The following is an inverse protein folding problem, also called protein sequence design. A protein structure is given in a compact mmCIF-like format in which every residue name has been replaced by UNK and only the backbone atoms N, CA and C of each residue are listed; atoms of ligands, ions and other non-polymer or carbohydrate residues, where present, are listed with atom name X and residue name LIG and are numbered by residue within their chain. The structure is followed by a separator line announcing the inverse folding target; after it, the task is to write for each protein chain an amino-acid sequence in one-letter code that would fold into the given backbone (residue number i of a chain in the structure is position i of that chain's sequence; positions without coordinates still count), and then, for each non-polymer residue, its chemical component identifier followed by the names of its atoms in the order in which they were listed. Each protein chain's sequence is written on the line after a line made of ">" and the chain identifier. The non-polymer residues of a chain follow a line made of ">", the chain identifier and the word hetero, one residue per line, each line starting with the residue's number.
data_IF_044125891986
#
_entry.id   IF_044125891986
#
_cell.length_a   1.000
_cell.length_b   1.000
_cell.length_c   1.000
_cell.angle_alpha   90.00
_cell.angle_beta   90.00
_cell.angle_gamma   90.00
#
_symmetry.space_group_name_H-M   'P 1'
#
loop_
_entity.id
_entity.type
_entity.pdbx_description
1 polymer ?
#
# COMPACT_ATOMS: atom_id res chain seq x y z
N UNK A 1 2.68 14.09 16.46
CA UNK A 1 0.94 14.13 15.40
C UNK A 1 -0.55 14.84 16.63
N UNK A 2 -0.19 15.82 17.39
CA UNK A 2 -1.24 16.01 18.52
C UNK A 2 -2.38 16.98 17.86
N UNK A 3 -1.73 17.60 17.06
CA UNK A 3 -3.40 18.76 16.57
C UNK A 3 -3.89 18.31 15.43
N UNK A 4 -4.16 17.27 14.89
CA UNK A 4 -5.14 16.52 13.64
C UNK A 4 -6.01 15.66 14.06
N UNK A 5 -7.06 15.70 14.09
CA UNK A 5 -8.33 15.14 14.21
C UNK A 5 -8.39 13.45 14.03
N UNK A 6 -8.50 12.69 14.19
CA UNK A 6 -8.30 10.62 13.68
C UNK A 6 -8.89 10.60 12.60
N UNK A 7 -10.07 11.25 12.24
CA UNK A 7 -10.99 10.95 11.21
C UNK A 7 -9.69 11.10 10.06
N UNK A 8 -9.48 12.70 10.10
CA UNK A 8 -8.49 12.85 8.82
C UNK A 8 -7.33 11.96 8.74
N UNK A 9 -6.84 11.66 9.92
CA UNK A 9 -5.72 10.79 9.81
C UNK A 9 -5.97 9.23 9.64
N UNK A 10 -7.17 8.92 9.30
CA UNK A 10 -7.62 7.82 8.87
C UNK A 10 -8.05 7.39 7.69
N UNK A 11 -8.53 8.85 7.40
CA UNK A 11 -8.77 9.17 5.59
C UNK A 11 -7.24 9.05 4.72
N UNK A 12 -6.41 9.89 5.66
CA UNK A 12 -5.11 9.65 4.90
C UNK A 12 -4.90 8.94 4.82
N UNK A 13 -4.19 7.13 5.42
CA UNK A 13 -4.10 5.90 5.61
C UNK A 13 -4.99 5.38 4.57
N UNK A 14 -6.12 5.35 4.43
CA UNK A 14 -7.37 5.09 3.58
C UNK A 14 -6.57 5.31 1.84
N UNK A 15 -6.64 6.95 1.97
CA UNK A 15 -6.39 7.41 0.72
C UNK A 15 -4.85 6.82 0.18
N UNK A 16 -4.39 7.14 1.23
CA UNK A 16 -2.15 6.63 0.89
C UNK A 16 -2.13 5.36 0.51
N UNK A 17 -2.74 4.02 1.62
CA UNK A 17 -2.52 2.64 1.03
C UNK A 17 -3.32 2.26 -0.08
N UNK A 18 -4.73 2.96 -0.53
CA UNK A 18 -4.97 2.75 -2.03
C UNK A 18 -4.35 3.19 -3.16
N UNK A 19 -3.72 4.42 -3.19
CA UNK A 19 -2.94 4.99 -4.65
C UNK A 19 -1.71 4.19 -4.56
N UNK A 20 -1.06 4.26 -3.26
CA UNK A 20 0.43 2.89 -3.02
C UNK A 20 -0.10 1.68 -4.02
N UNK A 21 -1.43 0.83 -3.59
CA UNK A 21 -1.36 -0.38 -4.10
C UNK A 21 -2.29 -0.19 -5.47
N UNK A 22 -2.65 0.93 -5.61
CA UNK A 22 -3.27 0.87 -7.49
C UNK A 22 -1.85 1.23 -7.97
N UNK A 23 -0.90 1.84 -7.82
CA UNK A 23 0.53 2.45 -8.54
C UNK A 23 0.84 0.59 -8.76
N UNK A 24 1.37 0.36 -7.48
CA UNK A 24 2.52 -1.02 -6.97
C UNK A 24 1.88 -2.11 -7.86
N UNK A 25 0.72 -2.13 -8.29
CA UNK A 25 -0.45 -3.60 -8.75
C UNK A 25 -0.47 -2.28 -10.15
N UNK A 26 -0.52 -1.26 -10.54
CA UNK A 26 -1.21 -1.36 -11.81
C UNK A 26 0.28 -1.41 -12.70
N UNK A 27 1.67 -0.74 -12.02
CA UNK A 27 3.02 -1.00 -12.87
C UNK A 27 3.39 -2.25 -12.49
N UNK A 28 2.99 -3.01 -11.64
CA UNK A 28 3.39 -4.51 -12.20
C UNK A 28 2.53 -4.99 -13.30
N UNK A 29 1.22 -5.19 -13.47
CA UNK A 29 0.43 -5.21 -14.84
C UNK A 29 1.11 -5.16 -16.29
N UNK A 30 1.13 -3.47 -15.96
CA UNK A 30 2.22 -3.17 -17.21
C UNK A 30 3.39 -3.41 -17.77
N UNK A 31 3.94 -3.05 -16.96
CA UNK A 31 5.11 -3.73 -16.48
C UNK A 31 5.77 -5.17 -17.18
N UNK A 32 4.59 -6.01 -17.13
CA UNK A 32 4.74 -7.81 -17.19
C UNK A 32 3.95 -7.76 -18.62
N UNK A 33 3.13 -7.02 -19.23
CA UNK A 33 2.75 -6.86 -20.29
C UNK A 33 3.65 -6.16 -21.55
N UNK A 34 3.85 -4.98 -21.03
CA UNK A 34 5.34 -4.48 -22.13
C UNK A 34 6.34 -4.86 -21.77
N UNK A 35 7.03 -5.69 -21.11
CA UNK A 35 8.31 -6.47 -20.99
C UNK A 35 8.44 -6.92 -21.65
N UNK A 36 7.96 -7.58 -22.54
CA UNK A 36 8.30 -8.62 -23.75
C UNK A 36 8.73 -9.86 -23.40
N UNK A 37 8.30 -10.74 -22.27
CA UNK A 37 8.96 -11.68 -21.52
C UNK A 37 10.61 -11.51 -20.86
N UNK A 38 10.55 -10.28 -20.37
CA UNK A 38 11.84 -10.00 -20.11
C UNK A 38 12.00 -9.37 -18.54
N UNK A 39 11.80 -10.09 -17.54
CA UNK A 39 11.66 -10.67 -16.60
C UNK A 39 12.08 -9.42 -15.37
N UNK A 40 13.42 -9.11 -15.88
CA UNK A 40 14.13 -8.01 -15.29
C UNK A 40 13.48 -6.95 -15.34
N UNK A 41 13.05 -6.50 -16.93
CA UNK A 41 12.88 -4.94 -17.51
C UNK A 41 11.21 -4.90 -16.04
N UNK A 42 10.63 -5.87 -16.20
CA UNK A 42 9.13 -6.12 -15.87
C UNK A 42 9.45 -5.43 -14.15
N UNK A 43 10.14 -6.52 -13.33
CA UNK A 43 10.53 -5.81 -11.97
C UNK A 43 11.40 -4.17 -11.63
N UNK A 44 12.08 -4.17 -13.13
CA UNK A 44 12.36 -2.20 -12.86
C UNK A 44 10.97 -1.98 -13.34
N UNK A 45 10.54 -2.09 -14.02
CA UNK A 45 9.06 -1.02 -14.03
C UNK A 45 8.10 -1.35 -13.17
N UNK A 46 8.10 -2.20 -11.81
CA UNK A 46 7.26 -2.07 -11.24
C UNK A 46 8.27 -1.31 -9.92
N UNK A 47 9.31 -1.91 -9.63
CA UNK A 47 9.62 -1.37 -8.38
C UNK A 47 10.24 0.04 -8.24
N UNK A 48 10.65 1.08 -9.60
CA UNK A 48 10.34 2.64 -9.89
C UNK A 48 9.27 3.06 -9.52
N UNK A 49 8.21 2.91 -10.07
CA UNK A 49 6.77 3.37 -9.14
C UNK A 49 6.73 3.48 -8.12
N UNK A 50 7.21 1.69 -7.75
CA UNK A 50 6.69 2.18 -6.10
C UNK A 50 7.72 2.42 -5.22
N UNK A 51 8.78 2.80 -5.34
CA UNK A 51 9.34 3.39 -4.53
C UNK A 51 8.90 5.60 -5.17
N UNK A 52 8.68 5.49 -6.15
CA UNK A 52 8.04 7.04 -6.75
C UNK A 52 7.24 7.45 -5.96
N UNK A 53 6.36 6.77 -5.91
CA UNK A 53 4.26 7.30 -5.14
C UNK A 53 5.00 7.32 -3.54
N UNK A 54 5.58 6.41 -3.16
CA UNK A 54 5.89 5.91 -1.50
C UNK A 54 6.20 7.89 -1.30
N UNK A 55 7.01 8.19 -1.77
CA UNK A 55 7.79 9.57 -1.82
C UNK A 55 6.92 11.19 -1.69
N UNK A 56 5.77 10.54 -2.71
CA UNK A 56 4.91 11.45 -3.14
C UNK A 56 3.81 11.65 -1.83
N UNK A 57 3.67 10.49 -1.65
CA UNK A 57 2.25 9.99 -0.76
C UNK A 57 2.98 10.36 0.58
N UNK A 58 4.17 10.38 0.98
CA UNK A 58 4.85 10.45 2.28
C UNK A 58 5.00 12.10 2.17
N UNK A 59 5.52 12.59 1.45
CA UNK A 59 5.34 14.18 0.90
C UNK A 59 4.27 14.70 1.61
N UNK A 60 3.04 13.80 1.11
CA UNK A 60 1.52 14.81 0.65
C UNK A 60 1.05 14.76 2.03
N UNK A 61 1.27 13.34 2.73
CA UNK A 61 -0.09 13.33 3.99
C UNK A 61 0.81 12.58 5.41
N UNK A 62 2.10 12.80 5.16
CA UNK A 62 3.02 12.79 6.48
C UNK A 62 2.44 13.41 7.38
N UNK A 63 2.62 14.72 6.92
CA UNK A 63 2.20 15.99 7.95
C UNK A 63 0.33 15.48 8.55
N UNK A 64 -0.06 14.49 7.66
CA UNK A 64 -1.31 14.11 8.49
C UNK A 64 -1.70 12.96 9.50
N UNK A 65 -0.83 12.06 8.76
CA UNK A 65 -1.41 10.90 9.53
C UNK A 65 -0.06 10.15 9.88
N UNK A 66 1.15 10.65 9.58
CA UNK A 66 2.41 9.98 9.35
C UNK A 66 2.78 9.04 9.02
N UNK A 67 1.97 9.28 7.46
CA UNK A 67 2.28 7.95 6.25
C UNK A 67 2.78 6.58 6.92
N UNK A 68 1.88 6.00 7.24
CA UNK A 68 2.89 4.88 7.69
C UNK A 68 2.30 3.73 6.55
N UNK A 69 1.05 3.92 5.88
CA UNK A 69 0.86 3.24 5.10
C UNK A 69 0.68 1.69 5.25
N UNK A 70 1.33 0.98 6.25
CA UNK A 70 1.75 -0.58 6.25
C UNK A 70 1.35 -0.91 8.23
N UNK A 71 0.78 -2.08 7.99
CA UNK A 71 0.61 -2.35 9.11
C UNK A 71 1.69 -2.80 10.08
N UNK A 72 3.05 -3.38 9.74
CA UNK A 72 4.28 -3.39 10.38
C UNK A 72 5.02 -2.07 10.84
N UNK A 73 4.45 -1.12 9.72
CA UNK A 73 5.39 0.46 10.53
C UNK A 73 4.29 0.46 11.67
N UNK A 74 3.13 0.58 11.38
CA UNK A 74 2.13 1.03 12.15
C UNK A 74 2.33 0.47 13.82
N UNK A 75 2.70 -0.58 13.90
CA UNK A 75 2.96 -1.64 14.86
C UNK A 75 4.48 -1.21 15.61
N UNK A 76 5.53 -0.77 14.66
CA UNK A 76 6.73 -0.44 15.43
C UNK A 76 6.29 0.88 15.89
N UNK A 77 5.41 1.51 16.06
CA UNK A 77 5.20 3.30 16.20
C UNK A 77 4.37 3.22 17.72
N UNK A 78 3.52 1.82 17.41
CA UNK A 78 2.75 1.24 18.94
C UNK A 78 4.06 0.56 19.64
N UNK A 79 4.90 -0.27 19.40
CA UNK A 79 5.61 -0.45 20.21
C UNK A 79 6.68 0.03 20.52
N UNK A 80 7.41 1.52 20.06
CA UNK A 80 7.68 2.57 20.68
C UNK A 80 7.01 3.48 21.31
N UNK A 81 5.78 3.53 21.68
CA UNK A 81 4.49 4.54 22.34
C UNK A 81 4.67 5.48 21.72
N UNK A 82 4.73 5.29 20.78
CA UNK A 82 4.23 7.08 20.23
C UNK A 82 2.67 7.15 19.36
N UNK A 83 2.07 5.94 19.29
CA UNK A 83 0.53 5.93 18.65
C UNK A 83 -0.10 4.97 19.95
N UNK A 84 -1.24 5.20 19.93
CA UNK A 84 -1.50 4.62 21.00
C UNK A 84 -2.55 3.63 20.26
N UNK A 85 -2.86 2.62 20.90
CA UNK A 85 -3.30 0.88 20.62
C UNK A 85 -4.18 0.88 19.61
N UNK A 86 -5.37 1.74 19.94
CA UNK A 86 -7.02 1.82 19.36
C UNK A 86 -6.56 2.45 18.12
N UNK A 87 -5.84 4.05 18.04
CA UNK A 87 -5.45 4.16 16.65
C UNK A 87 -4.86 3.77 15.67
N UNK A 88 -3.63 2.62 16.46
CA UNK A 88 -3.13 1.58 15.54
C UNK A 88 -3.86 0.74 14.95
N UNK A 89 -5.13 -0.17 15.56
CA UNK A 89 -6.11 -0.95 15.04
C UNK A 89 -6.93 -0.01 13.96
N UNK A 90 -6.98 1.14 14.06
CA UNK A 90 -7.83 1.42 13.30
C UNK A 90 -7.18 2.08 11.93
N UNK A 91 -5.86 2.92 11.89
CA UNK A 91 -4.75 2.50 11.17
C UNK A 91 -4.77 1.37 10.05
N UNK A 92 -4.62 -0.05 11.09
CA UNK A 92 -4.57 -1.27 10.20
C UNK A 92 -5.39 -1.92 9.86
N UNK A 93 -7.08 -1.31 9.72
CA UNK A 93 -7.92 -1.82 9.20
C UNK A 93 -8.13 -0.75 7.78
N UNK A 94 -8.12 0.77 7.74
CA UNK A 94 -7.85 1.45 6.77
C UNK A 94 -6.72 1.58 5.91
N UNK A 95 -5.11 0.90 6.23
CA UNK A 95 -4.66 0.36 5.34
C UNK A 95 -5.15 -1.07 4.44
N UNK A 96 -5.56 -1.79 5.13
CA UNK A 96 -6.14 -3.18 4.58
C UNK A 96 -7.30 -2.93 4.10
N UNK A 97 -7.92 -1.79 4.04
CA UNK A 97 -9.13 -1.23 2.86
C UNK A 97 -9.01 -0.38 1.98
N UNK A 98 -7.92 0.39 2.73
CA UNK A 98 -7.27 0.93 1.08
C UNK A 98 -6.63 0.27 0.64
N UNK A 99 -6.14 -0.81 0.63
CA UNK A 99 -5.16 -1.88 0.18
C UNK A 99 -5.85 -2.39 -0.76
N UNK A 100 -7.24 -2.79 -0.49
CA UNK A 100 -8.04 -3.55 -1.40
C UNK A 100 -8.68 -2.73 -2.29
N UNK A 101 -9.29 -1.47 -1.66
CA UNK A 101 -9.99 -0.43 -3.18
C UNK A 101 -8.31 -0.06 -3.84
N UNK A 102 -7.20 0.14 -3.67
CA UNK A 102 -6.48 0.50 -4.74
C UNK A 102 -6.44 -0.91 -5.86
N UNK A 103 -6.19 -1.88 -5.10
CA UNK A 103 -6.25 -3.54 -6.15
C UNK A 103 -7.06 -3.27 -6.78
N UNK A 104 -8.49 -3.12 -6.80
CA UNK A 104 -9.37 -3.20 -7.43
C UNK A 104 -9.36 -2.41 -8.70
N UNK A 105 -8.76 -1.14 -7.88
CA UNK A 105 -9.15 -0.16 -8.99
C UNK A 105 -7.92 -0.12 -10.07
N UNK A 106 -6.90 -0.78 -9.78
CA UNK A 106 -6.09 -1.03 -10.79
C UNK A 106 -6.38 -2.48 -11.55
N UNK A 107 -7.06 -3.45 -11.05
CA UNK A 107 -8.26 -4.31 -12.02
C UNK A 107 -8.69 -4.00 -12.86
N UNK A 108 -9.70 -2.66 -12.41
CA UNK A 108 -10.68 -2.13 -13.26
C UNK A 108 -9.94 -1.56 -14.35
N UNK A 109 -8.70 -0.86 -14.24
CA UNK A 109 -7.81 0.12 -15.29
C UNK A 109 -7.06 -0.95 -16.20
N UNK A 110 -7.14 -2.18 -15.80
CA UNK A 110 -6.32 -3.15 -16.98
C UNK A 110 -6.94 -4.32 -17.52
N UNK A 111 -8.46 -4.31 -16.55
CA UNK A 111 -9.41 -4.96 -17.55
C UNK A 111 -8.90 -6.69 -16.85
N UNK A 112 -9.02 -6.38 -15.66
CA UNK A 112 -8.80 -7.92 -14.87
C UNK A 112 -9.57 -8.09 -14.31
N UNK A 113 -9.51 -9.23 -13.85
CA UNK A 113 -11.19 -9.83 -12.65
C UNK A 113 -10.85 -9.15 -11.79
N UNK A 114 -11.86 -8.13 -11.21
CA UNK A 114 -11.81 -7.36 -9.67
C UNK A 114 -11.48 -8.37 -8.73
N UNK A 115 -12.25 -8.96 -8.58
CA UNK A 115 -12.20 -9.79 -7.17
C UNK A 115 -11.59 -11.05 -7.78
N UNK A 116 -10.41 -11.61 -7.33
CA UNK A 116 -9.84 -12.77 -7.50
C UNK A 116 -9.29 -13.31 -5.87
N UNK A 117 -8.89 -14.45 -6.31
CA UNK A 117 -8.22 -14.81 -4.67
C UNK A 117 -6.35 -15.55 -5.10
N UNK A 118 -5.79 -14.96 -4.21
CA UNK A 118 -4.63 -15.47 -4.54
C UNK A 118 -4.44 -16.89 -4.82
N UNK A 119 -3.71 -17.41 -6.19
CA UNK A 119 -3.65 -18.64 -6.66
C UNK A 119 -1.79 -19.11 -6.32
N UNK A 120 -0.84 -17.53 -5.89
CA UNK A 120 0.22 -18.01 -5.65
C UNK A 120 0.69 -18.33 -4.24
N UNK A 121 1.03 -19.41 -4.16
CA UNK A 121 1.99 -20.18 -3.17
C UNK A 121 2.93 -19.35 -2.92
N UNK A 122 2.69 -19.49 -1.28
CA UNK A 122 3.74 -18.10 -1.05
C UNK A 122 4.53 -18.68 0.55
N UNK A 123 4.54 -19.81 0.80
CA UNK A 123 5.32 -20.25 1.74
C UNK A 123 6.89 -20.30 1.52
N UNK A 124 7.65 -20.74 2.62
CA UNK A 124 8.68 -20.65 2.68
C UNK A 124 9.26 -20.61 3.69
N UNK A 125 11.18 -20.81 3.94
CA UNK A 125 11.34 -20.58 5.61
C UNK A 125 11.58 -19.53 6.45
N UNK A 126 11.13 -18.52 5.39
CA UNK A 126 10.80 -17.10 5.59
C UNK A 126 9.57 -16.61 6.75
N UNK A 127 8.82 -17.28 6.38
CA UNK A 127 7.16 -17.54 6.48
C UNK A 127 6.96 -18.36 7.86
N UNK A 128 7.74 -19.69 8.12
CA UNK A 128 7.75 -20.66 9.29
C UNK A 128 8.76 -20.47 10.47
#
# INVERSE_FOLDING_TARGET
>A
MKNIALPRRLAAELIGTAFLLATVVGSGIMGERLAGGNVAIALLANTIPTGAILVVLINMLGPISGAHFNPAVTAVFTAKREMVLSDSALYVLMQIVGGLIGVWVAHLMFEEVVFQTSAKMRTGPAQW
#
